data_IF_758465387092
#
_entry.id   IF_758465387092
#
_cell.length_a   1.000
_cell.length_b   1.000
_cell.length_c   1.000
_cell.angle_alpha   90.00
_cell.angle_beta   90.00
_cell.angle_gamma   90.00
#
_symmetry.space_group_name_H-M   'P 1'
#
loop_
_entity.id
_entity.type
_entity.pdbx_description
1 polymer ?
#
# COMPACT_ATOMS: atom_id res chain seq x y z
N UNK A 1 21.24 35.29 16.69
CA UNK A 1 19.77 35.07 16.62
C UNK A 1 19.49 34.76 15.77
N UNK A 2 19.08 33.36 15.61
CA UNK A 2 18.47 32.93 14.43
C UNK A 2 18.02 31.49 14.43
N UNK A 3 16.49 31.38 14.83
CA UNK A 3 16.13 30.01 15.42
C UNK A 3 15.95 29.53 14.20
N UNK A 4 16.94 27.89 13.87
CA UNK A 4 16.45 26.76 13.24
C UNK A 4 14.92 26.06 13.81
N UNK A 5 14.19 25.98 12.82
CA UNK A 5 12.53 25.45 12.91
C UNK A 5 13.33 24.15 13.28
N UNK A 6 12.53 23.19 14.09
CA UNK A 6 12.50 21.87 14.62
C UNK A 6 11.89 21.19 13.24
N UNK A 7 12.72 20.21 12.48
CA UNK A 7 12.34 19.31 11.99
C UNK A 7 11.84 18.44 12.69
N UNK A 8 10.30 17.99 12.38
CA UNK A 8 9.52 16.88 12.94
C UNK A 8 10.11 15.86 12.12
N UNK A 9 10.86 15.15 12.71
CA UNK A 9 11.74 13.70 12.45
C UNK A 9 10.27 12.90 12.67
N UNK A 10 9.81 12.55 11.98
CA UNK A 10 8.52 11.44 11.84
C UNK A 10 9.17 9.97 12.20
N UNK A 11 9.22 9.86 13.71
CA UNK A 11 10.10 8.75 13.94
C UNK A 11 9.03 7.49 13.50
N UNK A 12 10.28 6.47 12.20
CA UNK A 12 9.62 5.63 12.32
C UNK A 12 9.64 4.14 12.87
N UNK A 13 10.04 4.66 14.36
CA UNK A 13 9.67 3.33 15.17
C UNK A 13 8.29 3.48 16.20
N UNK A 14 7.61 4.77 15.65
CA UNK A 14 5.79 4.53 16.31
C UNK A 14 4.78 3.93 14.99
N UNK A 15 5.40 3.35 14.37
CA UNK A 15 4.33 2.26 13.81
C UNK A 15 4.80 1.05 14.32
N UNK A 16 3.44 0.70 15.81
CA UNK A 16 3.42 0.25 16.01
C UNK A 16 2.56 -1.30 15.16
N UNK A 17 3.40 -2.15 14.50
CA UNK A 17 2.65 -3.22 13.98
C UNK A 17 1.73 -4.03 14.97
N UNK A 18 0.99 -3.33 15.62
CA UNK A 18 0.20 -3.73 16.76
C UNK A 18 -0.38 -5.31 15.91
N UNK A 19 0.36 -6.39 16.51
CA UNK A 19 -0.07 -7.36 16.18
C UNK A 19 -1.71 -8.42 16.43
N UNK A 20 -2.35 -7.48 16.27
CA UNK A 20 -3.64 -7.65 16.21
C UNK A 20 -4.32 -8.37 14.62
N UNK A 21 -3.51 -9.43 14.59
CA UNK A 21 -4.59 -10.68 14.05
C UNK A 21 -5.28 -11.18 14.93
N UNK A 22 -6.31 -10.09 15.61
CA UNK A 22 -7.36 -10.65 15.93
C UNK A 22 -8.63 -10.21 15.99
N UNK A 23 -9.32 -10.52 15.25
CA UNK A 23 -10.94 -10.15 14.32
C UNK A 23 -10.35 -9.64 13.34
N UNK A 24 -9.56 -9.64 12.31
CA UNK A 24 -10.31 -9.63 11.11
C UNK A 24 -11.66 -10.00 11.62
N UNK A 25 -13.09 -9.18 11.50
CA UNK A 25 -14.11 -9.84 11.31
C UNK A 25 -14.19 -10.76 9.67
N UNK A 26 -14.21 -11.84 9.70
CA UNK A 26 -13.67 -12.68 8.58
C UNK A 26 -15.21 -12.36 8.41
N UNK A 27 -15.11 -11.27 7.01
CA UNK A 27 -16.38 -10.75 6.10
C UNK A 27 -16.66 -12.22 4.95
N UNK A 28 -17.90 -12.44 4.53
CA UNK A 28 -18.72 -13.96 4.29
C UNK A 28 -17.63 -14.30 3.16
N UNK A 29 -16.42 -13.77 3.07
CA UNK A 29 -15.61 -14.18 1.61
C UNK A 29 -14.20 -14.84 2.46
N UNK A 30 -13.80 -15.79 1.52
CA UNK A 30 -12.47 -16.54 1.90
C UNK A 30 -11.12 -16.17 1.85
N UNK A 31 -10.75 -14.91 1.90
CA UNK A 31 -9.52 -13.68 1.63
C UNK A 31 -9.97 -12.18 1.91
N UNK A 32 -8.86 -11.75 2.61
CA UNK A 32 -9.15 -10.39 3.09
C UNK A 32 -8.85 -9.15 1.43
N UNK A 33 -9.93 -7.94 1.84
CA UNK A 33 -9.80 -6.81 1.04
C UNK A 33 -8.21 -6.42 1.36
N UNK A 34 -7.77 -5.94 -0.13
CA UNK A 34 -6.24 -6.04 0.22
C UNK A 34 -6.18 -4.50 -0.91
N UNK A 35 -6.96 -3.92 -1.50
CA UNK A 35 -6.93 -2.67 -2.09
C UNK A 35 -6.67 -0.96 -1.34
N UNK A 36 -5.44 -1.19 -1.10
CA UNK A 36 -5.49 0.09 0.00
C UNK A 36 -5.41 1.69 -0.70
N UNK A 37 -4.60 1.76 -1.88
CA UNK A 37 -4.15 2.64 -2.89
C UNK A 37 -3.87 2.76 -3.95
N UNK A 38 -4.12 3.65 -4.92
CA UNK A 38 -4.28 3.75 -6.25
C UNK A 38 -2.98 4.85 -6.78
N UNK A 39 -2.07 4.16 -7.75
CA UNK A 39 -1.24 4.86 -8.06
C UNK A 39 -1.43 5.46 -9.15
N UNK A 40 -1.12 6.63 -9.75
CA UNK A 40 -0.81 7.12 -11.01
C UNK A 40 0.74 7.51 -10.78
N UNK A 41 0.67 7.59 -12.58
CA UNK A 41 2.18 7.82 -12.99
C UNK A 41 2.10 9.36 -13.95
N UNK A 42 3.11 10.34 -13.64
CA UNK A 42 3.35 11.33 -14.47
C UNK A 42 3.74 11.39 -16.01
N UNK A 43 2.85 11.70 -17.02
CA UNK A 43 3.48 11.81 -17.98
C UNK A 43 4.31 12.36 -18.67
N UNK A 44 4.54 13.58 -17.99
CA UNK A 44 5.30 14.59 -18.39
C UNK A 44 6.87 14.10 -17.98
N UNK A 45 6.98 13.31 -17.06
CA UNK A 45 8.06 13.11 -16.63
C UNK A 45 8.87 11.94 -17.33
N UNK A 46 10.48 11.78 -17.36
CA UNK A 46 11.09 11.02 -17.87
C UNK A 46 11.15 9.84 -17.72
N UNK A 47 11.14 8.53 -18.86
CA UNK A 47 10.93 6.99 -18.39
C UNK A 47 11.98 6.91 -17.77
N UNK A 48 13.27 7.41 -17.45
CA UNK A 48 14.42 7.39 -16.87
C UNK A 48 14.30 7.82 -15.17
N UNK A 49 13.18 8.47 -14.79
CA UNK A 49 12.57 8.25 -13.67
C UNK A 49 12.08 7.38 -12.65
N UNK A 50 11.41 6.43 -13.94
CA UNK A 50 10.57 5.54 -13.21
C UNK A 50 11.81 3.98 -12.76
N UNK A 51 12.76 4.28 -12.21
CA UNK A 51 13.60 2.96 -11.82
C UNK A 51 12.96 2.49 -10.41
N UNK A 52 13.02 0.94 -10.73
CA UNK A 52 12.70 -0.11 -9.89
C UNK A 52 14.22 -0.11 -8.90
N UNK A 53 14.28 0.30 -8.03
CA UNK A 53 15.06 -0.11 -6.62
C UNK A 53 14.71 -1.27 -5.78
N UNK A 54 16.24 -1.69 -5.57
CA UNK A 54 16.14 -2.53 -4.55
C UNK A 54 16.35 -1.93 -3.38
N UNK A 55 16.24 -2.28 -2.04
CA UNK A 55 16.06 -2.05 -0.37
C UNK A 55 15.79 -3.06 0.02
N UNK A 56 16.35 -2.84 1.44
CA UNK A 56 15.88 -3.89 2.35
C UNK A 56 14.78 -3.21 3.70
N UNK A 57 13.91 -3.73 3.99
CA UNK A 57 13.32 -3.59 5.07
C UNK A 57 13.95 -4.29 6.58
N UNK A 58 12.77 -3.91 7.22
CA UNK A 58 13.13 -3.89 8.53
C UNK A 58 11.65 -5.49 8.91
N UNK A 59 11.27 -6.23 8.03
CA UNK A 59 10.91 -7.06 8.38
C UNK A 59 12.00 -8.37 8.40
N UNK A 60 11.65 -9.45 9.21
CA UNK A 60 12.32 -10.69 9.51
C UNK A 60 12.19 -11.76 8.21
N UNK A 61 12.58 -11.30 7.36
CA UNK A 61 13.25 -12.57 6.57
C UNK A 61 14.09 -13.00 7.20
N UNK A 62 13.92 -14.87 6.75
CA UNK A 62 14.56 -15.81 7.33
C UNK A 62 16.13 -15.56 6.62
N UNK A 63 15.90 -15.35 5.26
CA UNK A 63 17.30 -14.70 4.26
C UNK A 63 16.89 -13.41 3.86
N UNK A 64 18.12 -12.87 4.25
CA UNK A 64 18.46 -10.85 3.94
C UNK A 64 18.15 -10.76 2.56
N UNK A 65 16.28 -10.51 2.16
CA UNK A 65 15.93 -10.70 0.68
C UNK A 65 15.40 -9.09 0.61
N UNK A 66 16.04 -8.48 -0.60
CA UNK A 66 15.85 -7.63 -1.05
C UNK A 66 14.39 -7.64 -1.77
N UNK A 67 13.75 -5.93 -1.27
CA UNK A 67 12.84 -5.40 -1.49
C UNK A 67 13.16 -4.73 -2.99
N UNK A 68 12.18 -4.97 -4.29
CA UNK A 68 12.41 -4.30 -5.48
C UNK A 68 11.12 -3.34 -5.21
N UNK A 69 11.19 -2.26 -6.08
CA UNK A 69 10.06 -1.20 -5.67
C UNK A 69 10.64 0.23 -5.67
N UNK A 70 10.27 1.01 -5.17
CA UNK A 70 10.31 2.81 -4.70
C UNK A 70 9.88 2.72 -3.24
N UNK A 71 10.25 3.16 -2.14
CA UNK A 71 10.03 3.28 -0.95
C UNK A 71 9.32 4.04 -0.44
N UNK A 72 9.28 5.27 -1.04
CA UNK A 72 8.93 6.58 -0.49
C UNK A 72 8.50 7.07 -2.13
N UNK A 73 6.94 6.77 -2.15
CA UNK A 73 6.07 7.46 -3.70
C UNK A 73 5.86 8.56 -3.04
N UNK A 74 5.78 9.30 -1.90
CA UNK A 74 5.26 10.84 -1.65
C UNK A 74 6.14 11.54 -1.76
N UNK A 75 7.27 11.12 -1.36
CA UNK A 75 8.36 12.22 -2.08
C UNK A 75 9.08 12.40 -3.44
N UNK A 76 8.06 11.76 -4.43
CA UNK A 76 8.05 11.69 -5.97
C UNK A 76 7.65 12.34 -6.47
N UNK A 77 7.67 13.64 -7.73
CA UNK A 77 6.90 14.55 -8.43
C UNK A 77 6.32 13.25 -9.48
N UNK A 78 6.98 12.32 -9.87
CA UNK A 78 6.23 11.25 -11.06
C UNK A 78 5.20 10.25 -10.19
N UNK A 79 5.29 10.50 -9.36
CA UNK A 79 3.85 9.08 -8.50
C UNK A 79 3.24 10.34 -7.71
N UNK A 80 1.91 9.57 -8.22
CA UNK A 80 1.51 10.38 -7.46
C UNK A 80 0.10 9.25 -6.42
N UNK A 81 -0.10 8.83 -5.44
CA UNK A 81 -0.84 7.96 -4.44
C UNK A 81 -1.67 8.65 -3.85
N UNK A 82 -2.80 8.11 -3.86
CA UNK A 82 -4.51 8.26 -2.96
C UNK A 82 -5.32 7.12 -2.90
N UNK A 83 -5.47 6.89 -1.70
CA UNK A 83 -6.19 6.25 -0.91
C UNK A 83 -7.50 5.38 -1.97
N UNK A 84 -7.70 4.27 -2.13
CA UNK A 84 -9.05 4.13 -3.11
C UNK A 84 -10.30 4.24 -2.09
N UNK A 85 -10.14 4.06 -0.97
CA UNK A 85 -11.37 4.91 -0.15
C UNK A 85 -11.70 6.37 -0.59
N UNK A 86 -10.93 7.30 -1.45
CA UNK A 86 -11.25 8.33 -1.52
C UNK A 86 -11.77 8.69 -3.37
N UNK A 87 -12.62 7.39 -3.69
CA UNK A 87 -12.70 6.99 -5.06
C UNK A 87 -13.88 7.12 -5.08
N UNK A 88 -14.76 7.11 -6.43
CA UNK A 88 -16.52 7.07 -6.53
C UNK A 88 -17.03 5.88 -6.53
N UNK A 89 -15.87 4.86 -6.58
CA UNK A 89 -15.86 3.29 -6.80
C UNK A 89 -14.94 2.61 -5.63
N UNK A 90 -15.04 3.04 -4.60
CA UNK A 90 -13.77 2.06 -3.27
C UNK A 90 -14.82 0.95 -2.90
N UNK A 91 -15.85 0.98 -3.04
CA UNK A 91 -16.71 -0.60 -3.03
C UNK A 91 -16.26 -1.56 -3.97
N UNK A 92 -15.48 -1.09 -5.14
CA UNK A 92 -15.32 -2.07 -6.53
C UNK A 92 -14.75 -3.40 -5.99
N UNK A 93 -13.84 -3.52 -5.11
CA UNK A 93 -13.29 -4.81 -4.03
C UNK A 93 -14.16 -5.60 -3.93
N UNK A 94 -14.89 -4.90 -2.97
CA UNK A 94 -16.08 -5.36 -2.30
C UNK A 94 -17.06 -6.15 -3.44
N UNK A 95 -17.67 -5.88 -4.62
CA UNK A 95 -18.16 -6.34 -5.33
C UNK A 95 -17.79 -7.58 -6.09
N UNK A 96 -16.26 -6.91 -6.38
CA UNK A 96 -16.00 -8.19 -7.72
C UNK A 96 -15.74 -9.59 -6.29
N UNK A 97 -15.36 -9.39 -5.25
CA UNK A 97 -15.13 -10.58 -4.14
C UNK A 97 -16.45 -11.17 -4.26
N UNK A 98 -17.94 -10.64 -3.98
CA UNK A 98 -19.10 -11.14 -4.13
C UNK A 98 -19.46 -11.71 -5.09
N UNK A 99 -19.25 -11.38 -6.21
CA UNK A 99 -19.52 -12.07 -7.54
C UNK A 99 -18.57 -13.09 -7.43
N UNK A 100 -17.47 -13.13 -7.40
CA UNK A 100 -16.06 -13.98 -7.20
C UNK A 100 -16.34 -15.57 -6.59
N UNK A 101 -17.46 -14.81 -5.29
CA UNK A 101 -18.17 -16.11 -4.34
C UNK A 101 -19.43 -16.55 -4.82
N UNK A 102 -19.87 -16.20 -5.29
CA UNK A 102 -21.12 -16.32 -5.94
C UNK A 102 -20.99 -17.09 -6.93
N UNK A 103 -20.10 -17.01 -7.71
CA UNK A 103 -19.53 -17.53 -9.27
C UNK A 103 -18.79 -19.18 -8.75
N UNK A 104 -18.20 -18.99 -7.63
CA UNK A 104 -17.88 -20.24 -7.02
C UNK A 104 -18.42 -21.49 -6.44
N UNK A 105 -19.58 -20.63 -5.88
CA UNK A 105 -20.54 -21.63 -5.27
C UNK A 105 -21.50 -22.10 -6.32
N UNK A 106 -21.26 -21.75 -7.34
CA UNK A 106 -22.86 -21.60 -8.31
C UNK A 106 -22.07 -23.28 -9.35
N UNK A 107 -20.32 -23.07 -9.25
CA UNK A 107 -19.46 -24.42 -10.28
C UNK A 107 -19.45 -25.48 -8.98
N UNK A 108 -19.66 -25.34 -8.33
CA UNK A 108 -19.70 -26.72 -7.08
C UNK A 108 -20.73 -27.71 -7.10
#
# INVERSE_FOLDING_TARGET
>A
MYKAESDHEVDSSSIEFDHVVQDLEVDAYPDPAIWRHMMSFDRNSSRDDYVVQAFTTSLDFTNKQKCFGRRSLSKSPQFRVRAFADFTFDGLETELRHFAKEAAEKLR
#
